data_IF_125825131919
#
_entry.id   IF_125825131919
#
_cell.length_a   1.000
_cell.length_b   1.000
_cell.length_c   1.000
_cell.angle_alpha   90.00
_cell.angle_beta   90.00
_cell.angle_gamma   90.00
#
_symmetry.space_group_name_H-M   'P 1'
#
loop_
_entity.id
_entity.type
_entity.pdbx_description
1 polymer ?
#
# COMPACT_ATOMS: atom_id res chain seq x y z
N UNK A 1 -11.22 29.88 14.60
CA UNK A 1 -12.07 29.59 14.03
C UNK A 1 -11.73 28.82 12.99
N UNK A 2 -10.72 29.16 11.79
CA UNK A 2 -10.52 28.31 10.74
C UNK A 2 -9.80 26.77 10.97
N UNK A 3 -9.05 26.73 12.07
CA UNK A 3 -8.81 25.33 13.07
C UNK A 3 -10.49 24.29 13.22
N UNK A 4 -11.47 25.41 13.75
CA UNK A 4 -13.04 24.65 13.76
C UNK A 4 -13.50 24.30 12.73
N UNK A 5 -13.25 25.08 12.04
CA UNK A 5 -14.21 24.99 10.08
C UNK A 5 -13.17 23.30 9.59
N UNK A 6 -12.09 23.76 9.50
CA UNK A 6 -11.01 22.30 9.22
C UNK A 6 -11.73 21.14 10.25
N UNK A 7 -11.90 21.38 11.33
CA UNK A 7 -12.45 20.18 12.61
C UNK A 7 -13.90 19.57 12.29
N UNK A 8 -14.75 20.20 11.66
CA UNK A 8 -15.88 20.16 11.01
C UNK A 8 -16.43 19.93 9.79
N UNK A 9 -15.31 19.77 8.74
CA UNK A 9 -15.26 19.33 7.57
C UNK A 9 -14.39 18.13 7.19
N UNK A 10 -13.30 17.59 8.36
CA UNK A 10 -12.25 16.33 8.14
C UNK A 10 -13.39 15.31 8.30
N UNK A 11 -13.88 14.66 6.90
CA UNK A 11 -14.10 13.24 6.85
C UNK A 11 -13.22 12.67 7.66
N UNK A 12 -13.25 12.14 8.76
CA UNK A 12 -12.48 10.57 9.26
C UNK A 12 -11.61 10.31 7.77
N UNK A 13 -10.11 9.96 7.68
CA UNK A 13 -9.45 9.23 6.29
C UNK A 13 -8.67 8.59 7.11
N UNK A 14 -8.55 7.65 6.41
CA UNK A 14 -8.18 6.39 6.69
C UNK A 14 -7.17 5.58 5.97
N UNK A 15 -5.24 5.55 6.02
CA UNK A 15 -4.61 5.22 4.87
C UNK A 15 -4.12 3.94 5.33
N UNK A 16 -4.58 3.29 4.18
CA UNK A 16 -4.45 1.59 4.06
C UNK A 16 -3.22 1.26 3.66
N UNK A 17 -2.02 1.03 3.98
CA UNK A 17 -0.86 0.28 3.45
C UNK A 17 -0.94 -1.20 2.65
N UNK A 18 -0.96 -1.56 1.77
CA UNK A 18 -0.51 -3.03 1.17
C UNK A 18 0.32 -3.02 0.77
N UNK A 19 1.48 -4.17 1.05
CA UNK A 19 2.93 -4.26 0.17
C UNK A 19 3.13 -5.70 0.07
N UNK A 20 3.06 -5.90 -0.95
CA UNK A 20 2.80 -6.87 -2.14
C UNK A 20 4.36 -7.18 -2.89
N UNK A 21 3.92 -8.84 -3.44
CA UNK A 21 4.88 -9.21 -4.13
C UNK A 21 4.86 -7.91 -6.02
N UNK A 22 6.06 -8.12 -6.48
CA UNK A 22 5.86 -7.66 -7.44
C UNK A 22 4.79 -7.89 -8.65
N UNK A 23 3.95 -7.27 -9.53
CA UNK A 23 3.18 -8.29 -10.11
C UNK A 23 1.98 -8.52 -9.99
N UNK A 24 1.96 -8.00 -8.35
CA UNK A 24 0.40 -8.23 -7.59
C UNK A 24 -0.50 -7.22 -7.46
N UNK A 25 0.11 -5.85 -7.34
CA UNK A 25 -0.55 -4.73 -7.08
C UNK A 25 -2.06 -4.47 -8.07
N UNK A 26 -2.16 -4.54 -8.82
CA UNK A 26 -3.38 -4.52 -9.72
C UNK A 26 -4.93 -5.63 -8.94
N UNK A 27 -3.94 -6.67 -8.81
CA UNK A 27 -5.00 -7.32 -8.00
C UNK A 27 -5.57 -7.09 -6.84
N UNK A 28 -4.64 -6.29 -6.16
CA UNK A 28 -5.11 -5.83 -4.90
C UNK A 28 -6.13 -4.37 -4.85
N UNK A 29 -5.64 -3.76 -5.98
CA UNK A 29 -6.41 -2.49 -6.43
C UNK A 29 -7.55 -2.62 -6.44
N UNK A 30 -8.04 -3.56 -7.68
CA UNK A 30 -9.56 -4.14 -8.13
C UNK A 30 -10.41 -4.95 -7.11
N UNK A 31 -9.44 -5.26 -6.50
CA UNK A 31 -10.05 -6.16 -4.67
C UNK A 31 -10.93 -4.70 -4.01
N UNK A 32 -10.22 -3.86 -3.87
CA UNK A 32 -10.33 -2.87 -3.03
C UNK A 32 -11.17 -1.89 -3.67
N UNK A 33 -10.66 -1.77 -4.63
CA UNK A 33 -12.35 -1.18 -5.58
C UNK A 33 -13.62 -1.77 -5.48
N UNK A 34 -13.41 -2.88 -5.68
CA UNK A 34 -14.80 -3.63 -5.65
C UNK A 34 -15.18 -3.93 -4.43
N UNK A 35 -14.37 -2.97 -3.04
CA UNK A 35 -14.71 -3.39 -1.75
C UNK A 35 -15.35 -1.82 -1.62
N UNK A 36 -15.14 -0.39 -2.65
CA UNK A 36 -15.56 0.61 -2.21
C UNK A 36 -14.57 1.72 -2.38
N UNK A 37 -13.10 1.41 -2.50
CA UNK A 37 -12.10 2.18 -2.99
C UNK A 37 -11.85 2.89 -3.87
N UNK A 38 -12.25 4.43 -3.63
CA UNK A 38 -12.40 5.66 -5.19
C UNK A 38 -11.01 5.15 -5.78
N UNK A 39 -10.24 4.64 -5.38
CA UNK A 39 -8.95 4.92 -6.00
C UNK A 39 -7.40 4.19 -5.29
N UNK A 40 -6.66 4.22 -5.65
CA UNK A 40 -5.02 3.80 -5.20
C UNK A 40 -3.88 4.45 -5.82
N UNK A 41 -2.69 4.12 -5.22
CA UNK A 41 -1.55 4.54 -5.44
C UNK A 41 -0.61 3.89 -5.58
N UNK A 42 0.32 3.48 -6.56
CA UNK A 42 1.26 2.41 -6.47
C UNK A 42 2.62 2.34 -6.74
N UNK A 43 3.34 1.96 -6.40
CA UNK A 43 5.00 2.32 -6.60
C UNK A 43 5.64 1.17 -6.28
N UNK A 44 6.55 1.10 -6.66
CA UNK A 44 7.82 -0.07 -6.70
C UNK A 44 8.86 0.30 -5.57
N UNK A 45 8.82 -1.00 -4.32
CA UNK A 45 9.13 -1.10 -3.73
C UNK A 45 10.98 -2.04 -3.65
N UNK A 46 11.30 -2.20 -2.15
CA UNK A 46 11.73 -3.36 -1.89
C UNK A 46 12.02 -3.68 -0.08
N UNK A 47 11.48 -4.85 -0.07
CA UNK A 47 11.44 -5.36 1.31
C UNK A 47 12.71 -6.05 1.90
N UNK A 48 12.74 -5.59 3.52
CA UNK A 48 13.97 -5.87 4.35
C UNK A 48 13.15 -6.50 5.48
N UNK A 49 13.11 -7.55 5.62
CA UNK A 49 12.49 -8.41 6.98
C UNK A 49 12.20 -9.49 7.49
N UNK A 50 12.22 -9.88 6.13
CA UNK A 50 11.45 -11.79 6.29
C UNK A 50 12.70 -12.36 5.89
N UNK A 51 13.67 -13.16 7.22
CA UNK A 51 14.22 -14.08 6.25
C UNK A 51 15.24 -13.68 5.29
N UNK A 52 16.08 -12.74 4.89
CA UNK A 52 17.01 -13.51 3.39
C UNK A 52 16.89 -14.34 3.00
N UNK A 53 16.16 -14.89 2.09
CA UNK A 53 15.75 -16.22 2.22
C UNK A 53 17.32 -17.34 1.59
N UNK A 54 18.39 -17.46 2.36
CA UNK A 54 19.35 -17.61 2.32
C UNK A 54 19.63 -18.34 1.16
N UNK A 55 20.03 -17.32 -0.14
CA UNK A 55 20.55 -17.51 -1.53
C UNK A 55 20.57 -18.47 -2.04
N UNK A 56 19.44 -19.01 -2.65
CA UNK A 56 20.41 -19.97 -3.77
C UNK A 56 21.39 -19.86 -4.33
N UNK A 57 22.57 -20.36 -4.02
CA UNK A 57 23.94 -20.73 -4.66
C UNK A 57 24.19 -19.35 -4.21
N UNK A 58 24.38 -18.72 -3.09
CA UNK A 58 25.27 -17.03 -3.20
C UNK A 58 24.83 -15.95 -3.69
N UNK A 59 23.90 -16.05 -4.04
CA UNK A 59 23.57 -15.02 -5.01
C UNK A 59 22.13 -14.27 -4.11
N UNK A 60 22.13 -13.31 -3.77
CA UNK A 60 20.80 -12.37 -3.13
C UNK A 60 19.61 -12.09 -4.08
N UNK A 61 18.49 -12.59 -3.75
CA UNK A 61 17.00 -12.29 -4.11
C UNK A 61 17.13 -10.98 -3.89
N UNK A 62 16.66 -10.82 -5.44
CA UNK A 62 16.53 -9.14 -5.07
C UNK A 62 14.63 -9.30 -4.35
N UNK A 63 14.83 -8.44 -3.60
CA UNK A 63 13.61 -8.57 -2.49
C UNK A 63 12.38 -7.25 -2.99
N UNK A 64 12.30 -7.35 -4.26
CA UNK A 64 11.14 -6.66 -5.56
C UNK A 64 9.46 -6.91 -4.54
N UNK A 65 9.37 -5.40 -4.50
CA UNK A 65 7.88 -5.20 -3.57
C UNK A 65 7.43 -4.21 -4.34
N UNK A 66 5.83 -4.13 -4.23
CA UNK A 66 4.99 -2.97 -5.07
C UNK A 66 4.36 -2.79 -3.34
N UNK A 67 4.23 -1.77 -3.16
CA UNK A 67 3.44 -0.54 -1.93
C UNK A 67 2.26 -0.09 -2.63
N UNK A 68 1.16 -0.38 -2.25
CA UNK A 68 -0.42 0.27 -2.66
C UNK A 68 -0.85 1.40 -1.78
N UNK A 69 -1.31 2.33 -1.53
CA UNK A 69 -1.92 3.30 -0.97
C UNK A 69 -3.53 3.08 -1.12
N UNK A 70 -4.20 3.37 0.01
CA UNK A 70 -5.38 3.57 -0.30
C UNK A 70 -6.00 4.40 1.07
N UNK A 71 -6.68 5.79 -0.14
CA UNK A 71 -7.31 6.85 1.33
C UNK A 71 -8.92 6.08 1.22
N UNK A 72 -9.19 5.93 2.34
CA UNK A 72 -10.42 6.09 2.40
C UNK A 72 -11.28 6.76 3.47
N UNK A 73 -12.66 7.06 3.31
CA UNK A 73 -13.54 7.93 4.20
C UNK A 73 -14.19 6.46 5.22
N UNK A 74 -13.75 6.87 6.77
CA UNK A 74 -14.60 6.28 7.48
C UNK A 74 -15.73 6.52 7.51
#
# INVERSE_FOLDING_TARGET
>A
MEKELFNNLSAELSLIVAIVNRGQADKVIEAAKKAGASGATAFFARGAGVKEAHTFLGLTLDSAREIVLFIVID
#
